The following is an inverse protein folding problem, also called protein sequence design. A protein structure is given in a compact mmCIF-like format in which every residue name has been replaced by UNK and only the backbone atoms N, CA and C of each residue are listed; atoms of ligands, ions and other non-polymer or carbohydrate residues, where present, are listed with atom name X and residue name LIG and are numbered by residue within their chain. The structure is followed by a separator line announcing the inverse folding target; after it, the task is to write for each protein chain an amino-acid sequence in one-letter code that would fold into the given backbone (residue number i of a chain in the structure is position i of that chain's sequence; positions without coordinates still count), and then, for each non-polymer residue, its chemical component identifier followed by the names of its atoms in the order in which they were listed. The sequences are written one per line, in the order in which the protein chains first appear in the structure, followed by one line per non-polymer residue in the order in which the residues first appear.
data_IF_368306156093
#
_entry.id   IF_368306156093
#
_cell.length_a   1.000
_cell.length_b   1.000
_cell.length_c   1.000
_cell.angle_alpha   90.00
_cell.angle_beta   90.00
_cell.angle_gamma   90.00
#
_symmetry.space_group_name_H-M   'P 1'
#
loop_
_entity.id
_entity.type
_entity.pdbx_description
1 polymer ?
#
# COMPACT_ATOMS: atom_id res chain seq x y z
N UNK A 1 -10.72 28.70 -11.06
CA UNK A 1 -10.28 27.06 -11.02
C UNK A 1 -8.94 26.50 -10.37
N UNK A 2 -9.10 26.48 -9.54
CA UNK A 2 -8.18 25.32 -9.19
C UNK A 2 -7.75 23.99 -10.03
N UNK A 3 -6.86 23.40 -10.69
CA UNK A 3 -6.75 22.44 -11.18
C UNK A 3 -7.10 21.37 -9.93
N UNK A 4 -8.08 20.04 -10.27
CA UNK A 4 -8.40 19.27 -9.18
C UNK A 4 -7.01 18.43 -9.47
N UNK A 5 -6.30 18.12 -8.62
CA UNK A 5 -4.93 16.67 -8.67
C UNK A 5 -5.50 15.60 -9.24
N UNK A 6 -4.87 15.08 -9.90
CA UNK A 6 -4.98 14.09 -10.96
C UNK A 6 -4.58 12.61 -9.78
N UNK A 7 -6.21 11.93 -9.33
CA UNK A 7 -5.86 10.67 -8.22
C UNK A 7 -6.04 9.56 -9.42
N UNK A 8 -5.22 8.73 -9.55
CA UNK A 8 -5.24 7.66 -10.57
C UNK A 8 -4.78 6.52 -8.70
N UNK A 9 -5.86 5.31 -9.36
CA UNK A 9 -5.87 4.16 -8.99
C UNK A 9 -5.54 3.20 -9.57
N UNK A 10 -4.22 2.40 -9.83
CA UNK A 10 -3.68 0.87 -10.47
C UNK A 10 -2.85 0.25 -9.67
N UNK A 11 -2.87 -0.87 -10.52
CA UNK A 11 -1.95 -2.21 -9.99
C UNK A 11 -0.62 -1.49 -9.92
N UNK A 12 -0.44 -2.41 -8.76
CA UNK A 12 1.45 -1.55 -8.53
C UNK A 12 2.21 -2.49 -9.73
N UNK A 13 3.37 -2.41 -9.98
CA UNK A 13 4.36 -2.93 -10.95
C UNK A 13 5.52 -2.70 -10.09
N UNK A 14 6.29 -3.72 -11.00
CA UNK A 14 7.87 -3.93 -9.58
C UNK A 14 8.46 -2.42 -9.83
N UNK A 15 8.48 -1.40 -10.04
CA UNK A 15 8.42 -0.18 -10.28
C UNK A 15 8.23 0.52 -9.09
N UNK A 16 7.39 -0.06 -8.18
CA UNK A 16 6.96 1.06 -6.98
C UNK A 16 7.32 0.40 -6.41
N UNK A 17 8.45 -0.59 -5.85
CA UNK A 17 8.93 -1.12 -4.59
C UNK A 17 9.40 0.18 -3.75
N UNK A 18 10.38 0.52 -4.57
CA UNK A 18 11.07 1.50 -3.42
C UNK A 18 10.31 2.36 -2.46
N UNK A 19 9.05 3.35 -3.55
CA UNK A 19 8.37 4.25 -3.00
C UNK A 19 7.21 4.14 -2.00
N UNK A 20 6.99 2.18 -2.37
CA UNK A 20 5.93 1.88 -1.20
C UNK A 20 6.39 1.17 -0.32
N UNK A 21 7.74 0.95 -0.10
CA UNK A 21 8.13 0.69 0.87
C UNK A 21 8.70 2.04 2.26
N UNK A 22 8.94 2.81 1.51
CA UNK A 22 9.14 4.08 2.07
C UNK A 22 7.89 4.70 2.41
N UNK A 23 7.11 4.91 1.62
CA UNK A 23 5.48 4.92 2.51
C UNK A 23 5.43 4.11 3.53
N UNK A 24 5.37 3.24 3.57
CA UNK A 24 5.34 1.90 4.13
C UNK A 24 5.83 2.47 5.91
N UNK A 25 7.36 2.20 5.76
CA UNK A 25 8.05 2.49 7.04
C UNK A 25 7.77 3.78 7.51
N UNK A 26 7.38 5.40 6.36
CA UNK A 26 7.22 6.73 7.29
C UNK A 26 5.50 6.48 7.50
N UNK A 27 4.97 5.59 7.12
CA UNK A 27 3.39 5.55 8.08
C UNK A 27 3.54 4.43 9.49
N UNK A 28 4.80 4.50 9.78
CA UNK A 28 5.01 2.98 10.81
C UNK A 28 4.80 3.65 12.19
N UNK A 29 4.01 3.64 13.02
CA UNK A 29 3.30 4.53 14.12
C UNK A 29 3.63 3.13 15.48
N UNK A 30 4.10 4.13 16.73
CA UNK A 30 4.14 3.49 17.98
C UNK A 30 2.60 3.26 18.22
N UNK A 31 1.70 3.67 18.28
CA UNK A 31 0.71 3.77 18.71
C UNK A 31 -0.18 3.15 17.45
N UNK A 32 -0.32 2.51 16.69
CA UNK A 32 -0.92 1.09 15.81
C UNK A 32 -0.42 0.00 14.90
N UNK A 33 0.94 0.42 15.07
CA UNK A 33 1.70 -0.56 14.50
C UNK A 33 2.20 -1.89 15.55
N UNK A 34 1.99 -3.23 15.08
CA UNK A 34 1.88 -3.99 16.33
C UNK A 34 3.30 -4.65 15.83
N UNK A 35 4.31 -4.63 15.13
CA UNK A 35 5.58 -4.73 14.90
C UNK A 35 6.62 -3.42 15.23
N UNK A 36 7.60 -4.18 15.79
CA UNK A 36 8.54 -2.97 16.22
C UNK A 36 9.47 -2.17 14.79
N UNK A 37 9.76 -0.73 15.28
CA UNK A 37 10.12 0.24 14.02
C UNK A 37 11.18 -0.60 12.62
N UNK A 38 10.81 -0.21 11.60
CA UNK A 38 11.87 -1.17 10.51
C UNK A 38 13.25 -0.47 10.86
N UNK A 39 14.32 -1.24 10.77
CA UNK A 39 15.62 -1.18 10.61
C UNK A 39 15.95 -1.37 9.69
N UNK A 40 17.38 -0.94 8.66
CA UNK A 40 18.08 -1.64 7.69
C UNK A 40 18.97 -2.27 8.19
N UNK A 41 19.36 -3.33 7.26
CA UNK A 41 19.01 -3.50 6.08
C UNK A 41 17.43 -3.89 5.84
N UNK A 42 16.52 -3.13 5.21
CA UNK A 42 14.90 -3.47 5.44
C UNK A 42 14.81 -4.52 4.06
N UNK A 43 13.97 -5.57 4.80
CA UNK A 43 13.16 -6.70 3.74
C UNK A 43 12.57 -5.95 2.33
N UNK A 44 12.25 -6.61 1.48
CA UNK A 44 11.72 -6.28 -0.07
C UNK A 44 9.75 -6.20 0.34
N UNK A 45 9.35 -4.94 0.05
CA UNK A 45 8.42 -4.49 -0.09
C UNK A 45 7.17 -5.89 -0.48
N UNK A 46 7.91 -5.96 -1.92
CA UNK A 46 7.34 -7.25 -2.63
C UNK A 46 7.56 -8.54 -1.93
N UNK A 47 6.99 -9.41 -1.12
CA UNK A 47 7.00 -10.63 -1.21
C UNK A 47 6.79 -11.91 -1.86
N UNK A 48 6.66 -13.25 -1.81
CA UNK A 48 6.49 -14.18 -2.25
C UNK A 48 5.23 -14.29 -1.85
N UNK A 49 5.03 -14.12 -0.63
CA UNK A 49 3.21 -13.82 -0.55
C UNK A 49 2.21 -12.53 -0.88
N UNK A 50 3.04 -11.75 -1.51
CA UNK A 50 2.35 -10.44 -1.63
C UNK A 50 3.55 -9.63 -2.45
N UNK A 51 3.12 -9.86 -3.54
CA UNK A 51 3.52 -8.81 -5.06
C UNK A 51 3.06 -8.04 -5.59
N UNK A 52 2.96 -7.62 -6.72
CA UNK A 52 2.28 -6.30 -7.83
C UNK A 52 1.09 -6.77 -7.55
N UNK A 53 0.31 -7.63 -8.07
CA UNK A 53 -0.81 -7.98 -8.35
C UNK A 53 -2.04 -8.21 -7.10
N UNK A 54 -1.26 -7.74 -6.04
CA UNK A 54 -2.13 -8.10 -4.49
C UNK A 54 -2.56 -6.37 -4.06
N UNK A 55 -1.45 -5.91 -4.78
CA UNK A 55 -1.57 -4.22 -4.24
C UNK A 55 -1.73 -2.85 -5.47
N UNK A 56 -2.77 -2.52 -5.13
CA UNK A 56 -3.05 -1.25 -5.47
C UNK A 56 -2.59 -0.03 -4.91
N UNK A 57 -1.96 1.16 -5.72
CA UNK A 57 -1.12 2.07 -5.35
C UNK A 57 -1.90 3.79 -6.00
N UNK A 58 -1.66 4.43 -5.03
CA UNK A 58 -2.70 5.63 -5.37
C UNK A 58 -1.78 6.67 -6.02
N UNK A 59 -1.89 7.42 -7.05
CA UNK A 59 -1.02 8.29 -7.30
C UNK A 59 -1.85 9.64 -7.68
N UNK A 60 -0.98 10.42 -7.22
CA UNK A 60 -1.38 11.49 -6.95
C UNK A 60 -0.30 12.88 -7.94
N UNK A 61 -0.52 13.17 -8.88
CA UNK A 61 -0.16 13.94 -10.19
C UNK A 61 0.92 12.86 -10.47
N UNK A 62 1.18 11.76 -10.48
CA UNK A 62 1.91 10.48 -10.65
C UNK A 62 3.12 10.27 -9.64
N UNK A 63 3.03 10.99 -8.27
CA UNK A 63 3.53 10.46 -7.24
C UNK A 63 2.93 9.62 -6.07
N UNK A 64 3.38 8.54 -6.60
CA UNK A 64 2.53 7.41 -5.20
C UNK A 64 2.39 8.09 -3.56
N UNK A 65 1.31 8.45 -3.46
CA UNK A 65 0.74 8.86 -2.20
C UNK A 65 0.12 7.98 -1.47
N UNK A 66 0.03 6.51 -1.59
CA UNK A 66 -0.98 5.67 -1.00
C UNK A 66 -0.87 3.97 -1.87
N UNK A 67 -0.98 2.89 -0.96
CA UNK A 67 -1.21 1.73 -1.24
C UNK A 67 -2.38 0.97 -0.10
N UNK A 68 -2.97 0.30 -1.20
CA UNK A 68 -4.03 -1.12 -0.81
C UNK A 68 -3.14 -2.60 -1.03
N UNK A 69 -2.81 -3.15 -0.09
CA UNK A 69 -2.61 -4.60 -0.10
C UNK A 69 -3.81 -5.34 0.57
N UNK A 70 -3.98 -6.04 -0.78
CA UNK A 70 -5.36 -7.04 -0.86
C UNK A 70 -4.53 -8.76 -0.71
N UNK A 71 -5.35 -9.60 0.30
CA UNK A 71 -5.41 -11.04 0.09
C UNK A 71 -6.04 -11.70 0.07
N UNK A 72 -5.71 -13.16 0.43
CA UNK A 72 -6.89 -14.05 1.16
C UNK A 72 -7.39 -14.00 2.06
N UNK A 73 -8.06 -14.22 3.07
CA UNK A 73 -8.00 -14.22 4.34
C UNK A 73 -8.00 -15.37 4.97
N UNK A 74 -7.96 -16.45 4.18
CA UNK A 74 -7.64 -17.86 4.63
C UNK A 74 -7.84 -18.68 3.48
N UNK A 75 -6.93 -19.78 3.49
CA UNK A 75 -6.59 -20.67 2.05
C UNK A 75 -7.80 -21.52 1.83
N UNK A 76 -8.67 -21.25 2.61
CA UNK A 76 -9.55 -22.19 2.29
C UNK A 76 -10.84 -21.81 0.97
N UNK A 77 -10.99 -22.84 0.46
CA UNK A 77 -11.77 -22.43 -0.97
C UNK A 77 -12.70 -22.00 -1.15
N UNK A 78 -13.85 -22.32 -0.01
CA UNK A 78 -14.94 -21.63 0.33
C UNK A 78 -14.83 -20.00 0.49
N UNK A 79 -13.76 -19.56 0.93
CA UNK A 79 -13.56 -18.23 1.08
C UNK A 79 -12.45 -17.62 -0.20
N UNK A 80 -12.26 -18.78 -1.70
CA UNK A 80 -11.86 -17.75 -2.27
C UNK A 80 -12.12 -16.52 -3.01
N UNK A 81 -13.30 -16.37 -2.63
CA UNK A 81 -14.11 -15.01 -3.29
C UNK A 81 -13.77 -13.82 -2.10
N UNK A 82 -13.48 -13.79 -1.08
CA UNK A 82 -13.34 -13.20 0.29
C UNK A 82 -11.73 -12.14 0.22
N UNK A 83 -11.66 -11.38 0.25
CA UNK A 83 -10.49 -10.45 -0.20
C UNK A 83 -10.10 -10.02 1.74
N UNK A 84 -9.21 -9.92 2.20
CA UNK A 84 -8.72 -9.15 3.26
C UNK A 84 -7.85 -7.97 2.78
N UNK A 85 -7.98 -7.22 3.41
CA UNK A 85 -7.08 -5.98 3.41
C UNK A 85 -6.03 -6.04 4.16
N UNK A 86 -4.73 -6.43 3.91
CA UNK A 86 -3.67 -6.89 4.91
C UNK A 86 -2.41 -5.01 5.24
N UNK A 87 -2.83 -4.78 4.45
CA UNK A 87 -1.93 -3.27 4.42
C UNK A 87 -3.29 -2.22 3.74
N UNK A 88 -3.14 -0.90 4.24
CA UNK A 88 -3.21 0.35 4.29
C UNK A 88 -2.49 1.74 4.58
N UNK A 89 -2.44 1.87 3.45
CA UNK A 89 -1.08 3.66 3.83
C UNK A 89 -1.45 4.69 2.90
N UNK A 90 -1.90 5.58 3.54
CA UNK A 90 -1.78 6.95 2.77
C UNK A 90 -0.94 8.45 3.31
N UNK A 91 -0.01 8.83 2.62
CA UNK A 91 0.71 9.92 3.46
C UNK A 91 0.51 11.19 2.01
N UNK A 92 0.38 12.40 2.88
CA UNK A 92 0.79 13.72 2.20
C UNK A 92 -1.04 14.14 1.55
N UNK A 93 -1.63 13.18 1.32
CA UNK A 93 -3.13 12.98 0.42
C UNK A 93 -4.33 12.92 1.27
N UNK A 94 -4.16 14.11 2.83
CA UNK A 94 -5.40 14.19 3.22
C UNK A 94 -6.17 15.03 2.62
N UNK A 95 -7.49 14.41 2.53
CA UNK A 95 -8.81 15.13 1.94
C UNK A 95 -8.69 15.28 0.37
N UNK A 96 -8.21 14.76 -0.36
CA UNK A 96 -7.66 14.15 -1.59
C UNK A 96 -8.95 12.79 -1.99
N UNK A 97 -9.51 12.03 -0.66
CA UNK A 97 -10.45 10.91 -1.19
C UNK A 97 -9.10 9.72 -1.41
N UNK A 98 -8.05 9.35 -0.79
CA UNK A 98 -7.00 8.33 -1.21
C UNK A 98 -7.65 7.15 -0.30
N UNK A 99 -8.04 7.43 0.50
CA UNK A 99 -8.38 6.28 1.90
C UNK A 99 -9.61 6.00 1.89
#
# INVERSE_FOLDING_TARGET
MTAMPDLHIRPATFADEEPLAALDRDTWSPLHAVQPRPQPPYEPFFTERSGPPEILVAELDGVVVGYLRLGLATPLECNAHVRQIRGLAADKARGAGVG
#
